data_IF_046190324401
#
_entry.id   IF_046190324401
#
_cell.length_a   1.000
_cell.length_b   1.000
_cell.length_c   1.000
_cell.angle_alpha   90.00
_cell.angle_beta   90.00
_cell.angle_gamma   90.00
#
_symmetry.space_group_name_H-M   'P 1'
#
loop_
_entity.id
_entity.type
_entity.pdbx_description
1 polymer ?
#
# COMPACT_ATOMS: atom_id res chain seq x y z
N UNK A 1 -3.88 -12.05 -17.19
CA UNK A 1 -2.70 -11.56 -17.05
C UNK A 1 -2.39 -10.44 -18.01
N UNK A 2 -1.40 -9.62 -17.18
CA UNK A 2 -0.90 -8.73 -18.57
C UNK A 2 0.34 -9.53 -18.98
N UNK A 3 1.09 -9.49 -20.72
CA UNK A 3 1.88 -10.05 -20.82
C UNK A 3 3.16 -9.26 -20.82
N UNK A 4 3.16 -8.00 -20.84
CA UNK A 4 4.24 -7.23 -20.44
C UNK A 4 5.25 -7.87 -19.57
N UNK A 5 6.59 -7.37 -19.56
CA UNK A 5 7.58 -7.82 -18.77
C UNK A 5 7.48 -6.29 -17.32
N UNK A 6 7.46 -6.91 -16.52
CA UNK A 6 7.65 -5.55 -15.30
C UNK A 6 8.97 -5.33 -14.98
N UNK A 7 9.11 -4.22 -15.34
CA UNK A 7 10.99 -3.23 -14.90
C UNK A 7 10.75 -2.10 -13.81
N UNK A 8 11.30 -2.65 -13.00
CA UNK A 8 11.68 -1.87 -11.90
C UNK A 8 12.82 -0.28 -12.23
N UNK A 9 12.19 0.84 -11.66
CA UNK A 9 12.97 1.96 -11.51
C UNK A 9 13.09 2.61 -10.43
N UNK A 10 14.36 2.18 -9.73
CA UNK A 10 14.25 2.61 -7.94
C UNK A 10 14.23 4.51 -8.15
N UNK A 11 14.56 5.57 -9.56
CA UNK A 11 14.56 6.96 -9.64
C UNK A 11 12.91 6.85 -9.69
N UNK A 12 11.80 6.11 -10.02
CA UNK A 12 10.38 6.20 -10.42
C UNK A 12 9.93 7.68 -9.37
N UNK A 13 9.29 8.37 -9.75
CA UNK A 13 8.41 9.43 -9.14
C UNK A 13 7.15 8.81 -8.94
N UNK A 14 6.92 9.33 -7.00
CA UNK A 14 5.87 9.11 -6.76
C UNK A 14 5.35 10.28 -6.48
N UNK A 15 4.36 10.63 -7.21
CA UNK A 15 3.65 12.15 -7.01
C UNK A 15 5.14 13.19 -7.66
N UNK A 16 5.69 12.94 -8.26
CA UNK A 16 6.71 13.98 -8.37
C UNK A 16 7.79 13.92 -7.81
N UNK A 17 8.13 12.94 -6.61
CA UNK A 17 9.49 12.37 -5.94
C UNK A 17 9.39 11.10 -6.06
N UNK A 18 11.03 11.11 -5.68
CA UNK A 18 11.64 10.27 -5.97
C UNK A 18 11.21 9.64 -3.97
N UNK A 19 10.78 8.51 -3.89
CA UNK A 19 10.26 8.30 -2.44
C UNK A 19 11.62 7.09 -1.91
N UNK A 20 12.27 8.00 -0.59
CA UNK A 20 12.66 7.20 -0.10
C UNK A 20 12.55 6.20 0.97
N UNK A 21 13.42 5.23 1.79
CA UNK A 21 12.91 3.98 2.17
C UNK A 21 11.62 4.05 3.25
N UNK A 22 11.30 5.31 4.13
CA UNK A 22 10.08 5.73 4.66
C UNK A 22 9.82 6.70 4.48
N UNK A 23 9.26 6.72 3.11
CA UNK A 23 8.62 8.22 2.92
C UNK A 23 7.01 7.29 2.36
N UNK A 24 6.84 6.30 2.09
CA UNK A 24 5.38 5.98 1.98
C UNK A 24 4.55 5.11 3.22
N UNK A 25 5.83 4.99 4.13
CA UNK A 25 5.36 4.37 5.48
C UNK A 25 4.68 4.98 6.58
N UNK A 26 3.58 5.15 7.39
CA UNK A 26 3.73 5.53 8.94
C UNK A 26 5.20 6.03 9.20
N UNK A 27 4.85 7.28 9.53
CA UNK A 27 6.58 7.64 10.68
C UNK A 27 6.37 7.69 12.02
N UNK A 28 6.74 8.23 13.08
CA UNK A 28 7.16 8.20 14.56
C UNK A 28 5.84 9.28 15.20
N UNK A 29 4.87 8.96 15.84
CA UNK A 29 3.60 9.40 16.05
C UNK A 29 2.24 8.70 15.14
N UNK A 30 2.70 8.62 14.10
CA UNK A 30 1.62 8.12 12.90
C UNK A 30 -0.23 7.50 13.71
N UNK A 31 -1.11 8.14 13.26
CA UNK A 31 -2.37 7.30 13.88
C UNK A 31 -2.18 5.94 13.06
N UNK A 32 -2.37 5.10 13.52
CA UNK A 32 -2.49 3.52 12.69
C UNK A 32 -4.02 3.32 13.40
N UNK A 33 -4.58 2.55 12.19
CA UNK A 33 -6.32 1.82 12.43
C UNK A 33 -6.19 0.84 13.08
N UNK A 34 -7.13 0.46 13.95
CA UNK A 34 -7.34 -1.05 14.47
C UNK A 34 -7.99 -2.22 13.97
N UNK A 35 -8.34 -1.87 12.81
CA UNK A 35 -8.95 -3.00 12.21
C UNK A 35 -7.86 -3.68 11.16
N UNK A 36 -7.82 -4.80 11.58
CA UNK A 36 -6.79 -5.79 10.70
C UNK A 36 -8.00 -6.19 9.43
N UNK A 37 -7.31 -6.70 8.32
CA UNK A 37 -7.57 -6.94 7.08
C UNK A 37 -8.68 -8.48 7.27
N UNK A 38 -8.56 -9.32 8.44
CA UNK A 38 -9.57 -10.59 8.48
C UNK A 38 -11.15 -9.64 8.87
N UNK A 39 -10.93 -8.68 9.71
CA UNK A 39 -12.16 -7.92 10.34
C UNK A 39 -12.66 -7.08 9.34
N UNK A 40 -12.05 -6.62 8.68
CA UNK A 40 -12.66 -5.59 7.34
C UNK A 40 -13.35 -6.80 6.51
N UNK A 41 -12.25 -8.02 6.11
CA UNK A 41 -13.13 -8.70 4.82
C UNK A 41 -14.26 -9.51 5.52
N UNK A 42 -14.62 -10.00 7.12
CA UNK A 42 -15.81 -10.59 7.40
C UNK A 42 -16.68 -9.59 7.63
N UNK A 43 -16.38 -8.49 7.57
CA UNK A 43 -17.78 -7.21 7.50
C UNK A 43 -18.08 -6.87 5.83
N UNK A 44 -17.75 -6.72 5.34
CA UNK A 44 -17.65 -6.40 3.53
C UNK A 44 -17.67 -7.92 2.78
N UNK A 45 -17.69 -9.04 3.12
CA UNK A 45 -17.84 -9.98 2.20
C UNK A 45 -19.49 -10.18 2.23
N UNK A 46 -20.28 -9.96 1.14
CA UNK A 46 -22.00 -10.31 1.64
C UNK A 46 -22.22 -11.79 1.64
N UNK A 47 -22.80 -12.11 2.68
CA UNK A 47 -23.24 -13.34 3.37
C UNK A 47 -23.27 -14.41 1.69
N UNK A 48 -22.69 -15.66 2.27
CA UNK A 48 -23.39 -16.41 1.21
C UNK A 48 -24.68 -17.42 1.14
#
# INVERSE_FOLDING_TARGET
>A
GDSREVVTDPLARYFGSVPGERTLVPGEGAMLGKITYREWLDQNTPGK
#
